data_IF_045789286710
#
_entry.id   IF_045789286710
#
_cell.length_a   1.000
_cell.length_b   1.000
_cell.length_c   1.000
_cell.angle_alpha   90.00
_cell.angle_beta   90.00
_cell.angle_gamma   90.00
#
_symmetry.space_group_name_H-M   'P 1'
#
loop_
_entity.id
_entity.type
_entity.pdbx_description
1 polymer ?
#
# COMPACT_ATOMS: atom_id res chain seq x y z
N UNK A 1 -24.16 7.48 5.77
CA UNK A 1 -23.00 7.60 5.18
C UNK A 1 -22.39 7.56 4.69
N UNK A 2 -21.86 7.55 3.58
CA UNK A 2 -21.24 7.11 2.67
C UNK A 2 -19.39 7.53 2.58
N UNK A 3 -18.85 6.80 2.25
CA UNK A 3 -17.64 6.80 2.20
C UNK A 3 -17.50 7.50 1.41
N UNK A 4 -16.80 8.51 0.79
CA UNK A 4 -16.21 9.35 -0.24
C UNK A 4 -14.57 9.68 -0.47
N UNK A 5 -14.40 8.88 -1.45
CA UNK A 5 -12.89 9.41 -1.81
C UNK A 5 -12.03 10.02 -2.71
N UNK A 6 -11.05 10.98 -1.97
CA UNK A 6 -10.37 11.86 -3.47
C UNK A 6 -9.26 11.61 -3.66
N UNK A 7 -9.37 10.98 -5.19
CA UNK A 7 -8.37 10.37 -5.77
C UNK A 7 -7.49 11.27 -6.84
N UNK A 8 -7.30 12.36 -6.34
CA UNK A 8 -6.45 14.05 -6.95
C UNK A 8 -5.19 13.55 -6.63
N UNK A 9 -4.69 13.09 -7.96
CA UNK A 9 -3.15 13.16 -8.06
C UNK A 9 -2.49 13.89 -7.23
N UNK A 10 -2.74 15.25 -6.98
CA UNK A 10 -2.22 16.02 -6.26
C UNK A 10 -1.70 15.10 -4.79
N UNK A 11 -2.04 14.49 -4.47
CA UNK A 11 -2.19 13.50 -2.95
C UNK A 11 -0.74 12.86 -3.20
N UNK A 12 -0.35 12.63 -4.30
CA UNK A 12 1.04 11.72 -4.83
C UNK A 12 2.52 12.84 -4.85
N UNK A 13 1.88 14.31 -4.99
CA UNK A 13 2.99 15.16 -4.32
C UNK A 13 3.52 16.28 -2.82
N UNK A 14 1.98 15.62 -2.26
CA UNK A 14 2.19 16.34 -0.89
C UNK A 14 0.53 15.31 -0.17
N UNK A 15 1.28 13.64 -0.33
CA UNK A 15 0.53 12.71 0.60
C UNK A 15 0.11 13.31 2.04
N UNK A 16 -1.47 12.61 2.09
CA UNK A 16 -2.24 13.63 3.34
C UNK A 16 -2.66 12.20 3.83
N UNK A 17 -2.35 11.61 4.58
CA UNK A 17 -3.03 10.53 5.85
C UNK A 17 -4.49 11.45 6.62
N UNK A 18 -5.68 11.44 5.98
CA UNK A 18 -6.24 12.02 6.74
C UNK A 18 -7.29 11.28 7.87
N UNK A 19 -7.71 10.92 8.87
CA UNK A 19 -8.62 9.83 9.55
C UNK A 19 -9.85 10.87 9.69
N UNK A 20 -10.25 11.87 9.47
CA UNK A 20 -11.60 12.29 9.65
C UNK A 20 -12.33 11.78 7.94
N UNK A 21 -12.43 10.51 8.05
CA UNK A 21 -13.74 10.04 6.84
C UNK A 21 -14.78 10.75 6.95
N UNK A 22 -15.44 11.65 8.04
CA UNK A 22 -16.94 12.45 7.63
C UNK A 22 -16.64 12.71 6.19
N UNK A 23 -16.00 13.31 5.79
CA UNK A 23 -15.56 14.36 4.87
C UNK A 23 -14.91 13.40 3.38
N UNK A 24 -14.67 13.67 2.33
CA UNK A 24 -13.60 13.50 1.47
C UNK A 24 -12.21 13.43 1.96
N UNK A 25 -11.94 12.02 1.67
CA UNK A 25 -10.00 11.91 2.41
C UNK A 25 -9.62 11.37 0.77
N UNK A 26 -8.36 11.67 1.37
CA UNK A 26 -7.22 10.96 -0.11
C UNK A 26 -7.45 9.89 -0.40
N UNK A 27 -7.57 9.25 -1.22
CA UNK A 27 -7.35 7.89 -2.35
C UNK A 27 -5.68 7.50 -3.03
N UNK A 28 -4.67 7.02 -2.53
CA UNK A 28 -3.71 7.34 -3.22
C UNK A 28 -3.08 5.86 -3.29
N UNK A 29 -2.14 5.56 -3.88
CA UNK A 29 -1.50 4.22 -4.26
C UNK A 29 -1.49 2.97 -3.94
N UNK A 30 -2.55 2.64 -3.38
CA UNK A 30 -3.08 1.44 -2.33
C UNK A 30 -4.35 0.97 -1.70
N UNK A 31 -5.09 0.58 -1.74
CA UNK A 31 -6.43 -0.20 -1.07
C UNK A 31 -6.11 0.24 0.52
N UNK A 32 -5.09 -0.40 0.79
CA UNK A 32 -4.57 -0.64 1.56
C UNK A 32 -4.16 0.74 2.66
N UNK A 33 -3.56 1.62 2.02
CA UNK A 33 -3.59 3.39 2.44
C UNK A 33 -5.29 3.63 3.46
N UNK A 34 -6.09 3.56 2.98
CA UNK A 34 -7.73 3.77 2.45
C UNK A 34 -7.99 2.74 3.68
N UNK A 35 -7.98 1.45 3.71
CA UNK A 35 -8.23 0.85 4.77
C UNK A 35 -7.42 1.33 6.20
N UNK A 36 -6.18 1.52 6.13
CA UNK A 36 -5.29 2.12 6.98
C UNK A 36 -6.33 3.19 8.29
N UNK A 37 -6.34 4.69 6.85
CA UNK A 37 -7.10 5.90 7.23
C UNK A 37 -8.34 5.34 8.41
N UNK A 38 -9.36 4.43 7.77
CA UNK A 38 -10.05 4.07 8.09
C UNK A 38 -10.46 3.44 9.57
N UNK A 39 -9.15 2.42 9.75
CA UNK A 39 -9.23 1.76 10.98
C UNK A 39 -8.75 2.47 12.04
N UNK A 40 -7.57 3.62 11.63
CA UNK A 40 -7.67 4.90 12.37
C UNK A 40 -9.03 5.39 12.81
N UNK A 41 -9.37 6.29 12.20
CA UNK A 41 -10.75 6.64 12.48
C UNK A 41 -12.03 6.20 13.36
N UNK A 42 -11.76 4.66 13.12
CA UNK A 42 -12.72 3.63 13.99
C UNK A 42 -11.91 3.04 15.77
N UNK A 43 -10.83 3.77 15.76
CA UNK A 43 -9.96 3.96 17.12
C UNK A 43 -9.34 2.71 17.09
N UNK A 44 -8.46 2.20 16.12
CA UNK A 44 -7.75 1.32 16.17
C UNK A 44 -6.15 1.63 16.70
N UNK A 45 -5.39 1.49 17.26
CA UNK A 45 -4.36 1.86 18.17
C UNK A 45 -3.29 1.09 17.46
N UNK A 46 -3.72 -0.29 17.53
CA UNK A 46 -2.67 -1.98 16.55
C UNK A 46 -2.62 -2.10 16.07
N UNK A 47 -2.30 -1.63 14.64
CA UNK A 47 -2.88 -2.63 13.55
C UNK A 47 -1.80 -3.35 12.74
N UNK A 48 -1.73 -4.35 12.80
CA UNK A 48 -1.26 -5.75 11.90
C UNK A 48 -1.82 -5.47 10.70
N UNK A 49 -0.33 -5.28 9.19
CA UNK A 49 -1.30 -5.42 7.67
C UNK A 49 -0.37 -6.96 7.77
N UNK A 50 -1.11 -7.81 6.53
CA UNK A 50 -0.96 -9.49 6.68
C UNK A 50 -1.28 -9.24 5.14
N UNK A 51 0.03 -9.83 4.31
CA UNK A 51 -0.39 -10.41 2.80
C UNK A 51 -0.60 -9.43 2.23
N UNK A 52 0.23 -8.29 2.43
CA UNK A 52 0.76 -6.86 1.58
C UNK A 52 2.69 -7.23 1.52
N UNK A 53 2.75 -8.28 0.54
CA UNK A 53 4.13 -8.17 -0.27
C UNK A 53 4.57 -7.14 -0.77
N UNK A 54 4.02 -6.54 -1.67
CA UNK A 54 5.18 -5.41 -2.44
C UNK A 54 5.73 -5.74 -3.42
N UNK A 55 6.23 -6.99 -3.46
CA UNK A 55 7.62 -7.59 -4.92
C UNK A 55 6.51 -7.57 -5.87
N UNK A 56 6.76 -7.03 -6.69
CA UNK A 56 6.28 -6.78 -8.00
C UNK A 56 7.49 -7.34 -9.57
N UNK A 57 7.08 -7.83 -10.12
CA UNK A 57 7.82 -8.30 -11.02
C UNK A 57 8.69 -7.13 -11.94
N UNK A 58 7.32 -6.11 -12.38
CA UNK A 58 7.47 -5.20 -13.58
C UNK A 58 6.71 -4.16 -12.82
N UNK A 59 7.58 -2.99 -12.26
CA UNK A 59 7.58 -1.84 -11.69
C UNK A 59 7.38 -0.60 -12.55
N UNK A 60 6.43 0.62 -12.36
CA UNK A 60 6.50 1.71 -12.66
C UNK A 60 7.14 2.57 -11.51
N UNK A 61 7.84 3.61 -12.70
CA UNK A 61 8.45 4.69 -11.39
C UNK A 61 7.99 5.96 -12.15
N UNK A 62 8.18 7.07 -10.95
CA UNK A 62 7.76 8.29 -11.00
C UNK A 62 8.16 9.15 -12.10
N UNK A 63 8.81 8.75 -12.79
CA UNK A 63 9.49 9.57 -14.08
C UNK A 63 9.07 8.28 -15.14
N UNK A 64 8.31 7.75 -15.37
CA UNK A 64 7.51 6.90 -16.30
C UNK A 64 8.62 5.73 -16.77
N UNK A 65 9.78 5.80 -16.36
CA UNK A 65 10.32 4.69 -16.84
C UNK A 65 9.81 3.41 -15.89
N UNK A 66 10.36 2.22 -16.53
CA UNK A 66 10.07 0.63 -15.86
C UNK A 66 11.03 -0.36 -15.90
N UNK A 67 11.13 -0.60 -14.67
CA UNK A 67 11.79 -1.76 -13.80
C UNK A 67 11.49 -2.96 -14.09
N UNK A 68 12.35 -4.00 -14.06
CA UNK A 68 12.18 -5.50 -13.65
C UNK A 68 12.77 -5.94 -12.46
N UNK A 69 12.74 -6.72 -11.46
CA UNK A 69 12.98 -7.24 -10.39
C UNK A 69 12.90 -8.76 -10.60
N UNK A 70 14.04 -9.49 -10.24
CA UNK A 70 13.51 -11.19 -10.16
C UNK A 70 12.52 -11.56 -8.71
N UNK A 71 11.87 -10.37 -8.25
CA UNK A 71 11.20 -10.61 -7.15
C UNK A 71 9.93 -11.07 -7.73
N UNK A 72 8.87 -11.80 -6.76
CA UNK A 72 7.54 -11.81 -7.13
C UNK A 72 7.38 -13.22 -8.09
N UNK A 73 6.45 -14.43 -7.55
CA UNK A 73 6.03 -14.94 -8.78
C UNK A 73 4.51 -14.28 -8.99
N UNK A 74 4.21 -14.24 -10.31
CA UNK A 74 2.55 -13.47 -10.59
C UNK A 74 1.88 -14.62 -9.98
N UNK A 75 0.90 -14.46 -8.65
CA UNK A 75 0.24 -15.77 -8.23
C UNK A 75 -1.44 -15.19 -8.85
N UNK A 76 -1.67 -15.32 -10.07
CA UNK A 76 -2.77 -15.12 -11.00
C UNK A 76 -2.59 -15.60 -11.93
N UNK A 77 -1.74 -15.68 -12.77
CA UNK A 77 -0.99 -16.34 -13.69
C UNK A 77 -0.08 -17.44 -14.00
N UNK A 78 -0.22 -18.76 -14.64
CA UNK A 78 0.13 -19.92 -14.85
C UNK A 78 1.54 -19.81 -15.29
N UNK A 79 1.81 -18.61 -16.28
CA UNK A 79 2.70 -18.15 -16.91
C UNK A 79 2.94 -16.72 -17.12
N UNK A 80 3.95 -16.51 -17.54
CA UNK A 80 4.46 -14.61 -18.12
C UNK A 80 3.57 -14.60 -19.10
N UNK A 81 3.75 -15.66 -20.49
CA UNK A 81 3.23 -15.36 -21.45
C UNK A 81 1.08 -15.07 -21.18
N UNK A 82 0.76 -16.04 -19.99
CA UNK A 82 -0.54 -15.80 -19.84
C UNK A 82 -0.94 -14.43 -19.30
N UNK A 83 0.42 -14.15 -18.36
CA UNK A 83 -0.08 -12.89 -17.74
C UNK A 83 -0.04 -11.47 -18.98
N UNK A 84 1.32 -11.66 -19.40
CA UNK A 84 0.80 -10.32 -20.98
C UNK A 84 0.45 -10.40 -22.23
N UNK A 85 -0.77 -11.86 -22.34
CA UNK A 85 -1.75 -12.17 -23.31
C UNK A 85 -2.59 -11.19 -22.73
N UNK A 86 -3.03 -11.78 -21.02
CA UNK A 86 -4.20 -11.11 -20.63
C UNK A 86 -4.36 -9.70 -19.59
N UNK A 87 -3.23 -9.03 -19.49
CA UNK A 87 -2.74 -7.71 -18.67
C UNK A 87 -2.56 -7.02 -19.48
N UNK A 88 -2.12 -7.23 -20.62
CA UNK A 88 -0.92 -5.85 -21.36
C UNK A 88 0.53 -5.82 -20.23
N UNK A 89 0.69 -6.72 -19.36
CA UNK A 89 2.01 -6.32 -18.61
C UNK A 89 2.18 -4.88 -17.77
N UNK A 90 0.59 -4.36 -17.44
CA UNK A 90 0.90 -2.76 -16.83
C UNK A 90 2.07 -2.90 -15.69
N UNK A 91 2.67 -2.48 -15.94
CA UNK A 91 3.60 -1.59 -14.72
C UNK A 91 3.47 -1.48 -13.27
N UNK A 92 3.34 -1.84 -12.43
CA UNK A 92 2.65 -1.82 -11.43
C UNK A 92 3.18 -0.32 -10.77
N UNK A 93 2.24 0.83 -10.29
CA UNK A 93 2.80 1.97 -9.83
C UNK A 93 3.06 1.95 -8.63
N UNK A 94 4.39 1.21 -8.17
CA UNK A 94 4.86 0.85 -6.83
C UNK A 94 5.52 2.21 -6.40
N UNK A 95 6.02 3.42 -7.09
CA UNK A 95 5.79 4.48 -6.56
C UNK A 95 5.00 5.35 -5.79
N UNK A 96 4.36 4.96 -6.53
CA UNK A 96 2.74 5.97 -5.81
C UNK A 96 2.42 4.68 -4.74
N UNK A 97 2.43 3.86 -4.49
CA UNK A 97 2.60 3.01 -3.38
C UNK A 97 3.37 3.05 -2.17
N UNK A 98 4.90 3.63 -2.08
CA UNK A 98 5.69 3.90 -1.77
C UNK A 98 5.29 5.76 -0.80
N UNK A 99 4.79 6.14 -1.38
CA UNK A 99 4.31 7.73 -1.40
C UNK A 99 3.21 7.31 0.01
N UNK A 100 2.40 6.69 -0.71
CA UNK A 100 1.42 5.99 0.49
C UNK A 100 1.71 5.37 1.36
N UNK A 101 2.60 4.81 1.61
CA UNK A 101 3.14 3.84 2.97
C UNK A 101 3.76 4.71 3.63
N UNK A 102 5.24 5.57 2.54
CA UNK A 102 5.60 5.81 4.09
C UNK A 102 4.80 7.28 4.32
N UNK A 103 3.64 7.97 3.83
CA UNK A 103 2.82 9.05 4.70
C UNK A 103 1.48 8.52 5.73
N UNK A 104 1.85 7.06 6.06
CA UNK A 104 0.91 6.37 6.68
C UNK A 104 1.90 5.98 7.71
N UNK A 105 3.08 5.72 7.20
CA UNK A 105 4.20 5.50 8.66
C UNK A 105 4.24 6.89 9.37
N UNK A 106 4.43 7.78 8.87
CA UNK A 106 4.83 9.07 9.30
C UNK A 106 3.90 9.49 10.56
N UNK A 107 2.34 9.74 9.45
CA UNK A 107 1.42 9.74 10.41
C UNK A 107 0.98 9.13 11.59
N UNK A 108 1.48 7.91 11.54
CA UNK A 108 1.56 6.74 12.55
C UNK A 108 2.49 6.97 13.72
N UNK A 109 3.71 7.68 13.24
CA UNK A 109 4.67 8.62 14.18
C UNK A 109 3.99 9.47 15.30
N UNK A 110 3.55 10.01 14.66
CA UNK A 110 2.93 11.57 14.60
C UNK A 110 1.77 11.63 15.64
N UNK A 111 0.85 10.50 15.75
CA UNK A 111 -0.58 10.32 16.28
C UNK A 111 -0.84 9.07 16.92
N UNK A 112 0.58 8.73 17.27
CA UNK A 112 0.97 7.84 18.46
C UNK A 112 -0.01 6.43 18.37
N UNK A 113 -0.68 5.85 16.88
CA UNK A 113 -0.81 4.54 16.58
C UNK A 113 0.13 3.67 16.21
N UNK A 114 0.26 2.49 16.00
CA UNK A 114 0.89 1.25 15.28
C UNK A 114 0.47 1.24 14.39
N UNK A 115 1.59 0.96 13.52
CA UNK A 115 1.06 -0.25 11.94
C UNK A 115 2.46 -0.60 12.22
N UNK A 116 2.15 -2.14 11.91
CA UNK A 116 2.96 -3.12 11.54
C UNK A 116 3.30 -4.31 10.81
N UNK A 117 3.84 -4.73 9.86
CA UNK A 117 4.02 -5.89 8.99
C UNK A 117 4.13 -7.05 9.35
N UNK A 118 3.01 -7.88 9.12
CA UNK A 118 3.36 -9.02 9.69
C UNK A 118 3.15 -10.05 8.70
N UNK A 119 3.18 -9.68 7.81
CA UNK A 119 3.41 -10.41 6.11
C UNK A 119 4.46 -11.58 6.45
N UNK A 120 4.72 -12.42 5.87
CA UNK A 120 5.65 -13.26 6.04
C UNK A 120 6.27 -12.91 4.25
N UNK A 121 7.85 -12.52 4.82
CA UNK A 121 8.07 -12.18 3.41
C UNK A 121 8.08 -10.67 2.86
N UNK A 122 7.58 -10.69 1.89
CA UNK A 122 7.71 -9.30 1.06
C UNK A 122 8.48 -8.45 0.71
N UNK A 123 8.51 -7.01 0.28
CA UNK A 123 9.11 -5.86 0.42
C UNK A 123 8.31 -4.53 0.92
N UNK A 124 7.10 -4.71 1.77
CA UNK A 124 6.77 -3.84 2.35
C UNK A 124 7.29 -3.40 3.69
N UNK A 125 8.34 -2.27 3.97
CA UNK A 125 9.08 -1.84 4.75
C UNK A 125 8.77 -0.81 5.18
N UNK A 126 7.89 -0.25 4.95
CA UNK A 126 7.86 1.24 5.55
C UNK A 126 7.12 1.62 6.94
N UNK A 127 7.00 0.01 7.79
CA UNK A 127 6.32 -0.33 8.59
C UNK A 127 7.10 -1.41 9.38
N UNK A 128 7.33 -1.22 10.56
CA UNK A 128 7.67 -2.81 11.83
C UNK A 128 7.72 -3.46 11.33
N UNK A 129 8.40 -4.43 11.29
CA UNK A 129 8.13 -6.18 11.12
C UNK A 129 8.23 -6.74 11.85
N UNK A 130 7.20 -7.94 12.13
CA UNK A 130 6.73 -8.49 13.17
C UNK A 130 6.51 -10.26 12.70
N UNK A 131 6.66 -11.09 13.47
CA UNK A 131 6.28 -12.52 13.64
C UNK A 131 5.08 -12.57 13.79
N UNK A 132 4.16 -13.11 13.09
CA UNK A 132 2.46 -13.22 12.61
C UNK A 132 2.31 -14.48 13.50
N UNK A 133 3.59 -15.81 13.52
CA UNK A 133 3.11 -16.86 14.33
C UNK A 133 3.74 -15.99 16.05
N UNK A 134 3.82 -14.69 16.17
CA UNK A 134 4.66 -14.87 17.72
C UNK A 134 2.73 -14.06 18.10
N UNK A 135 2.24 -13.34 17.11
CA UNK A 135 0.68 -12.66 17.45
C UNK A 135 -0.67 -13.81 17.81
N UNK A 136 -1.30 -13.28 19.36
CA UNK A 136 -1.83 -13.75 19.98
C UNK A 136 -2.07 -15.48 20.34
#
# INVERSE_FOLDING_TARGET
MFIRLDGDRKFLDNPIFDIDITKPFPSIGTTTYECLEIAVYLGCSEIYIIGCDMSYKVNLNRDGSVTYNEAGRDHFYASEKEAAASTKLRPNPTWEMEIAYEAAAKASLENGYNIKNATRGGKLEYFPRVDFDSLF
#
